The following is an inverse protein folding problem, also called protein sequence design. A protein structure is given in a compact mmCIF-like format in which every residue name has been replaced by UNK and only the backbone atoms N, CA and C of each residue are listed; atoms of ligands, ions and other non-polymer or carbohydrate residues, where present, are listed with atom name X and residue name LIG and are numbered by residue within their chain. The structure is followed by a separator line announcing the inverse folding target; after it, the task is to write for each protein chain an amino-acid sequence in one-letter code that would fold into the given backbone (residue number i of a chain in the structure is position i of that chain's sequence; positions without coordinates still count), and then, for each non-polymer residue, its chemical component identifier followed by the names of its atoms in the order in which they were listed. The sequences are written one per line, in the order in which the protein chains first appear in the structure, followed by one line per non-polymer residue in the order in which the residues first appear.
data_IF_406878430168
#
_entry.id   IF_406878430168
#
_cell.length_a   1.000
_cell.length_b   1.000
_cell.length_c   1.000
_cell.angle_alpha   90.00
_cell.angle_beta   90.00
_cell.angle_gamma   90.00
#
_symmetry.space_group_name_H-M   'P 1'
#
loop_
_entity.id
_entity.type
_entity.pdbx_description
1 polymer ?
#
# COMPACT_ATOMS: atom_id res chain seq x y z
N UNK A 1 0.08 -25.18 -38.29
CA UNK A 1 1.02 -23.46 -38.18
C UNK A 1 0.42 -22.60 -37.89
N UNK A 2 0.38 -22.17 -36.61
CA UNK A 2 -0.58 -21.28 -35.53
C UNK A 2 0.38 -21.09 -34.79
N UNK A 3 0.94 -19.19 -35.20
CA UNK A 3 1.98 -18.80 -34.33
C UNK A 3 1.87 -18.47 -32.70
N UNK A 4 2.03 -18.32 -31.90
CA UNK A 4 1.66 -17.77 -30.91
C UNK A 4 1.77 -15.96 -31.02
N UNK A 5 0.60 -14.90 -31.04
CA UNK A 5 0.76 -13.74 -30.98
C UNK A 5 0.89 -13.66 -29.15
N UNK A 6 2.18 -13.53 -28.74
CA UNK A 6 2.65 -12.98 -27.55
C UNK A 6 2.58 -11.48 -27.75
N UNK A 7 1.63 -11.01 -27.23
CA UNK A 7 0.97 -9.32 -27.06
C UNK A 7 2.48 -8.65 -26.61
N UNK A 8 3.17 -7.90 -27.37
CA UNK A 8 4.81 -7.39 -26.64
C UNK A 8 4.41 -6.02 -26.09
N UNK A 9 4.18 -6.33 -24.26
CA UNK A 9 4.79 -5.04 -23.83
C UNK A 9 5.63 -4.16 -24.31
N UNK A 10 5.22 -2.80 -24.45
CA UNK A 10 6.29 -1.98 -24.79
C UNK A 10 7.03 -2.01 -23.36
N UNK A 11 8.94 -2.21 -23.95
CA UNK A 11 9.95 -2.42 -23.43
C UNK A 11 10.20 -1.27 -22.71
N UNK A 12 10.51 -1.68 -21.53
CA UNK A 12 11.02 -0.72 -20.15
C UNK A 12 12.77 -0.04 -20.93
N UNK A 13 11.78 1.15 -21.06
CA UNK A 13 13.51 2.15 -21.49
C UNK A 13 14.61 1.93 -20.06
N UNK A 14 15.66 1.98 -21.04
CA UNK A 14 16.91 1.85 -20.25
C UNK A 14 17.58 2.38 -19.35
N UNK A 15 16.74 3.12 -18.24
CA UNK A 15 17.15 3.21 -16.83
C UNK A 15 17.78 2.30 -15.85
N UNK A 16 17.78 0.79 -16.39
CA UNK A 16 18.17 -0.34 -15.33
C UNK A 16 19.59 -0.45 -15.83
N UNK A 17 19.96 -0.04 -17.35
CA UNK A 17 21.07 -0.81 -17.52
C UNK A 17 22.40 0.17 -17.36
N UNK A 18 22.24 1.02 -16.64
CA UNK A 18 23.47 2.61 -16.61
C UNK A 18 23.51 2.31 -14.54
N UNK A 19 22.68 1.93 -14.06
CA UNK A 19 22.87 1.54 -12.45
C UNK A 19 23.82 0.02 -12.11
N UNK A 20 23.79 -0.98 -12.99
CA UNK A 20 23.88 -2.36 -12.62
C UNK A 20 24.23 -2.80 -14.16
N UNK A 21 25.75 -3.10 -14.04
CA UNK A 21 26.42 -3.99 -15.13
C UNK A 21 25.89 -5.02 -16.36
N UNK A 22 26.29 -4.59 -17.44
CA UNK A 22 25.92 -5.63 -18.73
C UNK A 22 26.27 -6.84 -18.34
N UNK A 23 25.22 -7.60 -18.11
CA UNK A 23 25.10 -9.29 -18.33
C UNK A 23 23.98 -9.68 -18.69
N UNK A 24 23.43 -8.84 -19.50
CA UNK A 24 21.78 -9.86 -20.65
C UNK A 24 22.77 -10.77 -21.61
N UNK A 25 22.92 -11.88 -21.74
CA UNK A 25 22.29 -12.47 -22.62
C UNK A 25 21.21 -13.65 -22.10
N UNK A 26 20.36 -13.04 -23.13
CA UNK A 26 18.96 -13.68 -23.74
C UNK A 26 19.04 -15.13 -23.68
N UNK A 27 19.06 -15.70 -22.47
CA UNK A 27 18.15 -17.17 -22.59
C UNK A 27 16.91 -16.99 -22.79
N UNK A 28 16.68 -17.60 -23.50
CA UNK A 28 15.01 -18.12 -24.05
C UNK A 28 14.43 -18.65 -22.40
N UNK A 29 13.34 -18.00 -21.80
CA UNK A 29 12.83 -19.25 -21.01
C UNK A 29 12.21 -20.23 -21.24
N UNK A 30 13.02 -20.99 -19.96
CA UNK A 30 12.10 -22.59 -20.25
C UNK A 30 11.04 -22.29 -19.28
N UNK A 31 9.99 -22.64 -19.42
CA UNK A 31 8.79 -22.81 -18.43
C UNK A 31 8.89 -24.21 -17.83
N UNK A 32 9.40 -25.20 -17.93
CA UNK A 32 9.86 -26.29 -16.52
C UNK A 32 11.11 -26.36 -16.20
N UNK A 33 11.87 -25.24 -16.02
CA UNK A 33 13.06 -24.82 -14.95
C UNK A 33 11.92 -24.41 -13.47
N UNK A 34 12.76 -24.67 -12.60
CA UNK A 34 12.35 -24.23 -10.95
C UNK A 34 11.96 -22.52 -11.05
N UNK A 35 11.44 -21.61 -12.13
CA UNK A 35 11.54 -20.32 -11.88
C UNK A 35 11.63 -19.44 -10.22
N UNK A 36 11.23 -20.37 -9.39
CA UNK A 36 11.17 -19.95 -7.93
C UNK A 36 12.57 -19.78 -7.36
N UNK A 37 13.63 -20.31 -8.16
CA UNK A 37 15.06 -20.22 -7.50
C UNK A 37 15.59 -18.70 -8.38
N UNK A 38 15.07 -18.34 -9.26
CA UNK A 38 15.52 -17.49 -9.91
C UNK A 38 15.14 -15.85 -9.17
N UNK A 39 14.25 -16.29 -7.71
CA UNK A 39 13.88 -15.06 -6.93
C UNK A 39 14.14 -15.32 -5.84
N UNK A 40 15.02 -16.33 -5.61
CA UNK A 40 15.68 -16.81 -4.09
C UNK A 40 17.16 -16.21 -4.24
N UNK A 41 17.38 -15.26 -2.58
CA UNK A 41 19.05 -15.08 -2.63
C UNK A 41 19.80 -16.71 -2.59
N UNK A 42 21.06 -16.70 -2.11
CA UNK A 42 22.15 -17.77 -1.71
C UNK A 42 21.78 -17.97 -0.55
N UNK A 43 20.91 -17.73 0.33
CA UNK A 43 20.29 -18.47 1.33
C UNK A 43 18.70 -19.22 1.20
N UNK A 44 18.99 -19.27 -0.06
CA UNK A 44 17.16 -19.75 -0.67
C UNK A 44 15.97 -18.51 -0.41
N UNK A 45 16.29 -17.56 -0.11
CA UNK A 45 15.11 -16.59 0.80
C UNK A 45 14.77 -15.59 -0.65
N UNK A 46 13.12 -15.84 -0.78
CA UNK A 46 12.45 -15.06 -1.71
C UNK A 46 12.99 -13.53 -1.54
N UNK A 47 13.29 -12.68 -2.05
CA UNK A 47 13.68 -11.19 -2.45
C UNK A 47 13.12 -10.70 -3.49
N UNK A 48 11.98 -9.44 -3.20
CA UNK A 48 11.82 -8.45 -3.33
C UNK A 48 12.40 -7.45 -5.04
N UNK A 49 13.72 -7.65 -4.85
CA UNK A 49 14.56 -7.27 -5.95
C UNK A 49 14.44 -8.42 -7.02
N UNK A 50 14.95 -9.74 -6.54
CA UNK A 50 14.74 -10.36 -7.57
C UNK A 50 13.32 -10.87 -8.53
N UNK A 51 12.34 -10.70 -7.79
CA UNK A 51 10.90 -11.11 -8.09
C UNK A 51 10.50 -9.47 -9.11
N UNK A 52 11.31 -8.42 -8.61
CA UNK A 52 11.04 -7.19 -9.48
C UNK A 52 11.61 -7.24 -10.68
N UNK A 53 13.17 -7.61 -10.85
CA UNK A 53 13.63 -7.90 -11.97
C UNK A 53 12.80 -8.79 -12.66
N UNK A 54 12.65 -9.76 -12.36
CA UNK A 54 11.85 -11.05 -13.26
C UNK A 54 10.79 -10.37 -14.15
N UNK A 55 9.61 -9.41 -13.01
CA UNK A 55 8.25 -9.28 -13.53
C UNK A 55 9.01 -8.00 -14.70
N UNK A 56 9.81 -7.08 -14.45
CA UNK A 56 9.69 -5.63 -15.30
C UNK A 56 10.54 -6.10 -16.57
N UNK A 57 11.62 -7.36 -16.68
CA UNK A 57 12.26 -8.29 -17.80
C UNK A 57 11.26 -8.76 -18.61
N UNK A 58 9.77 -8.59 -18.01
CA UNK A 58 8.80 -9.61 -18.97
C UNK A 58 9.23 -11.03 -18.40
N UNK A 59 10.04 -11.67 -17.76
CA UNK A 59 10.01 -13.14 -17.66
C UNK A 59 8.68 -13.84 -16.66
N UNK A 60 7.88 -12.64 -15.81
CA UNK A 60 6.91 -13.55 -14.96
C UNK A 60 5.23 -12.42 -15.19
N UNK A 61 4.05 -13.47 -15.16
CA UNK A 61 2.91 -12.99 -15.11
C UNK A 61 2.09 -12.30 -13.80
N UNK A 62 1.07 -11.78 -13.75
CA UNK A 62 0.62 -11.78 -12.69
C UNK A 62 0.64 -13.18 -11.92
N UNK A 63 0.31 -14.21 -11.93
CA UNK A 63 0.33 -15.34 -11.15
C UNK A 63 1.38 -15.44 -10.67
N UNK A 64 2.84 -15.75 -11.47
CA UNK A 64 3.92 -15.69 -10.73
C UNK A 64 3.81 -14.75 -9.92
N UNK A 65 4.06 -13.18 -10.46
CA UNK A 65 3.93 -12.56 -8.76
C UNK A 65 3.37 -12.91 -8.02
N UNK A 66 1.74 -12.95 -7.80
CA UNK A 66 1.34 -13.43 -6.72
C UNK A 66 1.50 -14.46 -6.33
N UNK A 67 2.13 -15.74 -6.72
CA UNK A 67 2.97 -17.01 -6.20
C UNK A 67 4.17 -16.39 -5.71
N UNK A 68 5.29 -15.62 -6.18
CA UNK A 68 6.16 -15.02 -5.27
C UNK A 68 6.34 -14.40 -4.28
N UNK A 69 5.17 -13.75 -3.98
CA UNK A 69 4.50 -12.91 -2.89
C UNK A 69 4.29 -13.67 -1.98
N UNK A 70 2.98 -14.60 -2.35
CA UNK A 70 2.68 -16.07 -1.38
C UNK A 70 4.54 -16.85 -0.73
N UNK A 71 5.48 -17.07 -1.66
CA UNK A 71 6.65 -17.87 -1.04
C UNK A 71 7.08 -16.57 -0.21
N UNK A 72 6.83 -14.91 -0.58
CA UNK A 72 7.97 -14.16 0.24
C UNK A 72 7.30 -14.20 1.31
N UNK A 73 6.03 -14.04 1.70
CA UNK A 73 4.92 -13.71 2.90
C UNK A 73 4.88 -15.27 3.87
N UNK A 74 5.12 -15.73 3.38
CA UNK A 74 4.79 -17.28 4.00
C UNK A 74 6.25 -17.55 4.74
N UNK A 75 7.38 -17.43 4.22
CA UNK A 75 8.44 -17.57 4.88
C UNK A 75 9.37 -16.56 6.06
N UNK A 76 9.22 -17.31 7.19
CA UNK A 76 8.88 -16.07 8.37
C UNK A 76 10.54 -15.95 8.55
N UNK A 77 10.65 -14.38 8.41
CA UNK A 77 12.00 -14.26 9.16
C UNK A 77 11.91 -13.17 10.09
N UNK A 78 13.18 -13.50 11.19
CA UNK A 78 13.18 -13.51 12.26
C UNK A 78 14.35 -11.95 11.97
N UNK A 79 13.97 -10.92 12.83
CA UNK A 79 15.20 -9.58 13.69
C UNK A 79 15.86 -10.59 14.99
N UNK A 80 17.42 -10.94 14.69
CA UNK A 80 17.94 -11.48 16.03
C UNK A 80 18.73 -10.50 16.31
N UNK A 81 18.55 -9.70 17.60
CA UNK A 81 19.13 -8.64 18.48
C UNK A 81 19.97 -8.76 19.77
N UNK A 82 21.32 -8.51 19.92
CA UNK A 82 21.63 -8.95 21.28
C UNK A 82 21.47 -7.80 22.00
N UNK A 83 21.62 -8.05 23.50
CA UNK A 83 21.55 -6.92 24.55
C UNK A 83 22.99 -7.46 25.50
N UNK A 84 23.64 -5.98 25.36
CA UNK A 84 24.95 -6.10 25.85
C UNK A 84 25.57 -5.25 27.06
N UNK A 85 25.84 -5.42 27.97
CA UNK A 85 26.13 -4.79 29.12
C UNK A 85 27.42 -5.10 29.60
N UNK A 86 28.48 -4.30 29.87
CA UNK A 86 29.88 -4.18 29.85
C UNK A 86 30.59 -5.39 29.28
N UNK A 87 30.30 -5.41 28.04
CA UNK A 87 31.03 -6.07 26.83
C UNK A 87 30.26 -7.81 26.63
N UNK A 88 29.44 -8.22 27.85
CA UNK A 88 28.60 -9.48 28.13
C UNK A 88 27.53 -9.37 27.48
N UNK A 89 27.04 -10.16 26.73
CA UNK A 89 25.82 -10.22 25.89
C UNK A 89 24.49 -11.24 27.10
N UNK A 90 23.76 -9.87 28.01
CA UNK A 90 22.91 -10.32 28.87
C UNK A 90 21.52 -11.23 28.21
N UNK A 91 20.99 -10.76 26.89
CA UNK A 91 19.75 -11.10 26.36
C UNK A 91 20.24 -11.27 25.00
N UNK A 92 19.50 -11.99 24.23
CA UNK A 92 19.15 -12.38 22.53
C UNK A 92 17.70 -12.07 22.77
N UNK A 93 17.39 -10.97 21.41
CA UNK A 93 15.65 -10.86 21.61
C UNK A 93 15.56 -11.26 20.02
N UNK A 94 14.54 -12.40 19.43
CA UNK A 94 14.43 -12.64 18.75
C UNK A 94 13.20 -12.57 18.31
N UNK A 95 12.53 -11.68 17.18
CA UNK A 95 11.40 -11.18 16.68
C UNK A 95 10.59 -11.45 15.64
N UNK A 96 9.72 -12.04 15.40
CA UNK A 96 9.58 -11.95 13.55
C UNK A 96 9.14 -10.51 13.03
N UNK A 97 9.16 -11.02 11.94
CA UNK A 97 9.51 -9.65 10.92
C UNK A 97 7.85 -9.12 10.45
N UNK A 98 7.30 -7.97 10.54
CA UNK A 98 6.68 -7.97 9.99
C UNK A 98 6.42 -7.93 8.60
N UNK A 99 5.81 -8.73 7.76
CA UNK A 99 5.98 -8.76 6.06
C UNK A 99 4.16 -8.28 6.10
N UNK A 100 4.28 -7.55 4.90
CA UNK A 100 2.85 -6.84 4.47
C UNK A 100 1.95 -8.66 4.50
N UNK A 101 1.06 -8.61 4.61
CA UNK A 101 -0.11 -10.01 4.81
C UNK A 101 0.47 -10.63 5.78
N UNK A 102 1.57 -11.22 6.65
CA UNK A 102 2.03 -12.38 7.93
C UNK A 102 1.08 -11.61 8.70
N UNK A 103 1.35 -12.77 9.67
CA UNK A 103 0.42 -12.55 11.57
C UNK A 103 0.57 -11.54 11.80
N UNK A 104 1.75 -10.90 11.98
CA UNK A 104 2.50 -9.89 12.72
C UNK A 104 1.71 -8.57 12.20
N UNK A 105 2.07 -8.48 10.78
CA UNK A 105 1.61 -7.14 10.14
C UNK A 105 0.04 -6.82 10.76
N UNK A 106 -0.79 -8.40 10.00
CA UNK A 106 -1.94 -7.94 10.58
C UNK A 106 -2.16 -7.58 11.87
N UNK A 107 -2.25 -7.87 13.10
CA UNK A 107 -2.41 -7.75 14.00
C UNK A 107 -1.54 -5.92 14.64
N UNK A 108 -0.92 -5.80 13.88
CA UNK A 108 0.25 -4.52 13.88
C UNK A 108 -0.97 -3.23 13.24
N UNK A 109 -1.85 -3.72 11.98
CA UNK A 109 -2.69 -3.00 11.21
C UNK A 109 -4.56 -2.89 12.11
N UNK A 110 -4.32 -4.07 12.82
CA UNK A 110 -5.87 -3.77 13.28
C UNK A 110 -5.99 -3.12 14.53
N UNK A 111 -4.33 -3.30 15.37
CA UNK A 111 -4.34 -2.08 16.50
C UNK A 111 -4.16 -1.30 15.78
N UNK A 112 -3.72 -0.50 15.21
CA UNK A 112 -3.52 1.06 14.34
C UNK A 112 -5.12 1.68 13.95
N UNK A 113 -5.64 0.56 13.29
CA UNK A 113 -6.59 0.85 13.01
C UNK A 113 -8.47 0.75 14.08
N UNK A 114 -7.63 0.65 15.23
CA UNK A 114 -8.34 0.16 16.52
C UNK A 114 -9.00 1.63 16.37
N UNK A 115 -9.09 2.56 16.45
CA UNK A 115 -9.13 4.20 16.02
C UNK A 115 -10.88 4.37 15.37
N UNK A 116 -10.90 3.03 14.68
CA UNK A 116 -12.32 3.59 13.34
C UNK A 116 -13.71 2.85 15.01
N UNK A 117 -12.86 2.29 15.59
CA UNK A 117 -14.32 1.44 16.96
C UNK A 117 -14.70 2.66 17.71
N UNK A 118 -13.29 3.71 17.61
CA UNK A 118 -13.85 4.96 18.75
C UNK A 118 -14.67 5.90 18.27
N UNK A 119 -14.39 6.16 17.19
CA UNK A 119 -15.43 6.78 16.52
C UNK A 119 -16.68 7.13 16.10
N UNK A 120 -17.68 6.12 17.13
CA UNK A 120 -19.19 6.37 17.33
C UNK A 120 -19.82 6.16 16.01
N UNK A 121 -21.12 5.83 16.09
CA UNK A 121 -21.94 5.72 15.06
C UNK A 121 -23.30 7.28 15.37
N UNK A 122 -22.25 8.00 14.63
CA UNK A 122 -22.63 9.36 14.03
C UNK A 122 -23.42 8.71 12.55
N UNK A 123 -24.51 8.72 12.85
CA UNK A 123 -25.75 8.34 11.49
C UNK A 123 -26.21 10.13 10.93
N UNK A 124 -25.56 10.35 9.55
CA UNK A 124 -26.39 11.20 8.86
C UNK A 124 -27.21 11.15 8.37
N UNK A 125 -28.09 10.31 8.18
CA UNK A 125 -29.47 10.20 7.68
C UNK A 125 -29.85 8.11 7.57
N UNK A 126 -31.30 8.38 7.85
CA UNK A 126 -31.60 7.20 8.33
C UNK A 126 -32.14 6.38 6.59
N UNK A 127 -31.13 5.16 6.69
CA UNK A 127 -31.15 4.39 5.25
C UNK A 127 -32.16 3.47 5.34
N UNK A 128 -33.54 3.47 5.89
CA UNK A 128 -34.43 2.83 5.83
C UNK A 128 -35.65 3.79 5.53
N UNK A 129 -35.20 5.23 5.42
CA UNK A 129 -36.09 6.02 4.77
C UNK A 129 -36.76 5.77 3.54
N UNK A 130 -37.58 5.69 2.92
CA UNK A 130 -38.31 5.52 1.66
C UNK A 130 -38.23 7.44 1.23
N UNK A 131 -38.44 8.76 2.20
CA UNK A 131 -38.36 9.26 1.53
C UNK A 131 -36.83 9.67 1.68
N UNK A 132 -36.03 10.05 1.03
CA UNK A 132 -35.17 11.18 0.79
C UNK A 132 -34.67 12.42 0.81
N UNK A 133 -35.70 13.04 0.72
CA UNK A 133 -36.40 14.36 0.88
C UNK A 133 -35.03 14.81 1.82
N UNK A 134 -34.56 16.20 1.79
CA UNK A 134 -33.69 16.50 2.65
C UNK A 134 -33.01 15.99 3.52
N UNK A 135 -32.71 14.78 3.07
CA UNK A 135 -31.63 14.03 3.75
C UNK A 135 -29.83 14.50 2.71
N UNK A 136 -28.81 14.61 3.87
CA UNK A 136 -27.76 14.66 3.70
C UNK A 136 -26.65 13.89 4.36
N UNK A 137 -25.63 13.83 3.65
CA UNK A 137 -23.89 13.58 4.33
C UNK A 137 -23.16 14.38 4.25
N UNK A 138 -22.10 13.88 5.25
CA UNK A 138 -20.93 14.80 4.52
C UNK A 138 -19.73 14.05 5.07
N UNK A 139 -20.23 12.63 4.51
CA UNK A 139 -19.73 11.10 4.33
C UNK A 139 -19.40 10.43 3.15
N UNK A 140 -18.74 10.61 1.95
CA UNK A 140 -19.07 10.25 0.87
C UNK A 140 -17.85 9.06 0.47
N UNK A 141 -17.84 7.53 -0.10
CA UNK A 141 -16.75 6.94 -0.23
C UNK A 141 -17.01 6.80 -1.28
N UNK A 142 -15.61 6.81 -2.22
CA UNK A 142 -15.33 7.73 -3.69
C UNK A 142 -14.38 6.52 -4.07
N UNK A 143 -14.84 5.83 -5.35
CA UNK A 143 -13.75 5.36 -6.12
C UNK A 143 -13.34 5.89 -7.11
N UNK A 144 -12.08 6.38 -7.72
CA UNK A 144 -11.23 6.83 -8.31
C UNK A 144 -10.54 5.95 -9.71
N UNK A 145 -11.22 5.37 -10.37
CA UNK A 145 -10.61 4.26 -11.50
C UNK A 145 -9.71 4.97 -12.58
N UNK A 146 -8.72 4.22 -13.48
CA UNK A 146 -7.75 4.41 -14.12
C UNK A 146 -8.33 4.26 -15.67
N UNK A 147 -7.79 4.53 -16.36
CA UNK A 147 -7.52 4.72 -17.86
C UNK A 147 -6.13 3.94 -18.15
N UNK A 148 -6.24 2.49 -18.23
CA UNK A 148 -4.36 2.30 -18.65
C UNK A 148 -3.82 2.93 -20.20
N UNK A 149 -4.46 3.23 -21.23
CA UNK A 149 -4.27 4.24 -22.28
C UNK A 149 -3.79 5.49 -21.78
N UNK A 150 -3.40 5.84 -20.69
CA UNK A 150 -3.13 7.06 -20.33
C UNK A 150 -1.23 6.83 -19.94
N UNK A 151 -0.93 5.62 -19.66
CA UNK A 151 0.79 5.29 -19.61
C UNK A 151 0.61 3.87 -18.97
N UNK A 152 1.78 3.40 -19.03
CA UNK A 152 2.16 1.86 -18.97
C UNK A 152 1.90 1.91 -17.42
N UNK A 153 2.10 0.22 -16.79
CA UNK A 153 1.74 0.03 -15.47
C UNK A 153 2.62 0.19 -14.34
N UNK A 154 3.64 0.47 -15.02
CA UNK A 154 5.10 0.50 -13.63
C UNK A 154 4.78 2.25 -13.75
N UNK A 155 4.55 2.73 -14.70
CA UNK A 155 4.84 4.77 -14.69
C UNK A 155 3.34 5.00 -13.95
N UNK A 156 1.96 3.83 -13.61
CA UNK A 156 0.61 3.92 -13.20
C UNK A 156 1.05 4.20 -11.73
N UNK A 157 1.98 2.96 -11.15
CA UNK A 157 1.50 2.86 -9.91
C UNK A 157 3.39 3.45 -9.16
N UNK A 158 4.37 3.70 -10.06
CA UNK A 158 5.68 4.72 -9.44
C UNK A 158 5.64 5.85 -9.75
N UNK A 159 5.50 5.91 -11.37
CA UNK A 159 5.86 7.37 -11.71
C UNK A 159 6.97 7.85 -12.36
N UNK A 160 7.28 8.50 -12.90
CA UNK A 160 8.51 8.77 -13.48
C UNK A 160 9.32 9.62 -12.28
N UNK A 161 10.82 9.76 -12.35
CA UNK A 161 11.13 9.97 -11.45
C UNK A 161 12.48 10.71 -12.22
N UNK A 162 12.52 12.03 -11.47
CA UNK A 162 14.48 12.91 -11.94
C UNK A 162 14.72 13.07 -10.72
N UNK A 163 15.97 13.18 -10.59
CA UNK A 163 17.01 13.02 -9.98
C UNK A 163 16.84 14.61 -9.13
N UNK A 164 16.95 15.48 -8.00
CA UNK A 164 16.69 16.36 -7.42
C UNK A 164 18.25 16.76 -6.50
N UNK A 165 18.59 17.64 -6.25
CA UNK A 165 19.46 17.95 -5.06
C UNK A 165 18.46 18.69 -4.17
N UNK A 166 18.81 18.61 -2.83
CA UNK A 166 18.40 19.49 -1.28
C UNK A 166 19.05 20.82 -1.51
N UNK A 167 18.25 21.78 -2.17
CA UNK A 167 18.76 23.11 -2.35
C UNK A 167 19.03 24.14 -0.89
N UNK A 168 19.34 25.17 -0.87
CA UNK A 168 19.04 26.14 0.08
C UNK A 168 18.02 26.98 -0.30
N UNK A 169 17.46 27.71 0.70
CA UNK A 169 16.37 28.79 0.06
C UNK A 169 17.72 29.75 -0.29
N UNK A 170 17.59 30.30 -1.65
CA UNK A 170 18.09 31.31 -2.62
C UNK A 170 18.10 33.03 -2.13
N UNK A 171 17.07 33.16 -1.53
CA UNK A 171 16.23 34.16 -0.95
C UNK A 171 16.78 34.32 0.65
N UNK A 172 17.50 33.70 1.46
CA UNK A 172 17.76 33.16 2.42
C UNK A 172 18.53 32.09 3.35
N UNK A 173 20.24 32.48 2.34
CA UNK A 173 21.25 31.34 2.74
C UNK A 173 21.25 30.94 4.37
N UNK A 174 21.29 32.17 5.08
CA UNK A 174 21.68 32.01 6.67
C UNK A 174 20.82 31.24 7.40
N UNK A 175 19.41 30.92 6.64
CA UNK A 175 18.65 29.92 7.63
C UNK A 175 18.71 28.49 7.21
N UNK A 176 19.85 28.03 5.70
CA UNK A 176 19.22 27.01 5.81
C UNK A 176 20.80 26.26 5.51
N UNK A 177 21.77 27.24 6.35
CA UNK A 177 23.30 26.52 6.28
C UNK A 177 23.79 25.80 7.28
N UNK A 178 22.79 24.61 8.20
CA UNK A 178 22.61 23.89 9.41
C UNK A 178 22.10 22.81 8.89
N UNK A 179 21.27 22.86 7.94
CA UNK A 179 20.53 21.13 7.49
C UNK A 179 21.75 20.15 6.83
N UNK A 180 22.07 19.18 7.92
CA UNK A 180 22.56 18.02 7.62
C UNK A 180 22.38 17.62 6.40
N UNK A 181 21.38 18.02 5.44
CA UNK A 181 20.83 17.18 4.19
C UNK A 181 21.37 17.69 2.64
N UNK A 182 21.80 19.17 2.97
CA UNK A 182 21.95 20.17 2.16
C UNK A 182 23.24 19.23 0.77
N UNK A 183 22.64 19.57 -0.23
CA UNK A 183 23.58 19.03 -1.66
C UNK A 183 23.26 17.15 -1.77
N UNK A 184 22.12 16.79 -0.96
CA UNK A 184 22.33 15.07 -1.01
C UNK A 184 21.40 15.41 -2.10
N UNK A 185 21.60 14.22 -3.07
CA UNK A 185 20.69 13.80 -4.15
C UNK A 185 19.26 12.92 -3.53
N UNK A 186 18.54 13.04 -4.18
CA UNK A 186 17.13 12.66 -3.87
C UNK A 186 16.70 12.49 -5.47
N UNK A 187 15.31 11.30 -5.58
CA UNK A 187 14.37 10.93 -6.85
C UNK A 187 13.01 11.69 -6.37
N UNK A 188 12.86 12.77 -7.06
CA UNK A 188 11.53 13.35 -6.86
C UNK A 188 10.66 13.00 -7.80
N UNK A 189 9.34 12.81 -8.18
CA UNK A 189 8.29 12.77 -9.54
C UNK A 189 8.66 13.93 -10.20
N UNK A 190 8.61 13.93 -11.46
CA UNK A 190 8.82 14.81 -12.66
C UNK A 190 7.66 15.74 -12.33
N UNK A 191 7.21 16.78 -12.44
CA UNK A 191 6.03 17.78 -12.81
C UNK A 191 5.48 17.41 -14.01
N UNK A 192 3.86 17.34 -13.09
CA UNK A 192 3.00 16.76 -14.09
C UNK A 192 2.37 15.22 -14.22
N UNK A 193 3.55 14.77 -13.42
CA UNK A 193 3.87 12.92 -13.14
C UNK A 193 2.58 12.62 -13.33
N UNK A 194 2.39 11.35 -14.18
CA UNK A 194 1.09 10.70 -14.24
C UNK A 194 0.61 10.18 -13.34
N UNK A 195 1.25 9.66 -12.28
CA UNK A 195 0.94 8.15 -11.44
C UNK A 195 -0.54 8.28 -10.63
N UNK A 196 -0.61 7.87 -10.17
CA UNK A 196 -1.56 7.34 -9.17
C UNK A 196 -1.69 8.41 -7.98
N UNK A 197 -0.38 8.46 -7.23
CA UNK A 197 -0.02 8.84 -5.96
C UNK A 197 -0.57 10.45 -6.79
N UNK A 198 0.72 10.84 -7.40
CA UNK A 198 0.47 12.52 -7.69
C UNK A 198 -1.26 12.99 -8.19
N UNK A 199 -1.48 11.98 -9.07
CA UNK A 199 -2.89 12.39 -9.58
C UNK A 199 -3.44 12.58 -8.49
N UNK A 200 -3.70 11.82 -7.09
CA UNK A 200 -4.60 11.43 -6.13
C UNK A 200 -4.39 12.81 -5.36
N UNK A 201 -2.86 13.26 -5.26
CA UNK A 201 -2.79 14.15 -4.60
C UNK A 201 -3.08 15.60 -4.84
N UNK A 202 -3.25 15.61 -6.50
CA UNK A 202 -3.83 16.94 -7.40
C UNK A 202 -5.30 16.87 -7.00
N UNK A 203 -5.59 15.82 -7.26
CA UNK A 203 -7.73 15.55 -6.94
C UNK A 203 -7.74 16.14 -5.61
N UNK A 204 -7.26 15.91 -4.91
CA UNK A 204 -7.52 15.84 -2.96
C UNK A 204 -7.33 17.20 -3.01
N UNK A 205 -6.15 17.96 -3.29
CA UNK A 205 -5.85 19.39 -3.55
C UNK A 205 -7.11 20.34 -3.99
N UNK A 206 -7.33 20.10 -5.01
CA UNK A 206 -8.34 20.98 -5.47
C UNK A 206 -10.22 20.34 -4.92
N UNK A 207 -10.00 19.24 -4.01
CA UNK A 207 -11.29 18.71 -3.40
C UNK A 207 -11.28 19.81 -2.30
N UNK A 208 -9.94 19.99 -1.98
CA UNK A 208 -9.89 20.87 0.02
C UNK A 208 -10.09 22.27 -0.69
N UNK A 209 -9.55 22.65 -1.86
CA UNK A 209 -10.12 23.92 -2.35
C UNK A 209 -11.78 24.37 -2.99
N UNK A 210 -12.19 23.35 -3.02
CA UNK A 210 -13.74 23.88 -3.23
C UNK A 210 -14.47 23.41 -2.22
N UNK A 211 -14.50 22.28 -1.38
CA UNK A 211 -14.96 21.71 -0.25
C UNK A 211 -14.78 21.77 0.87
N UNK A 212 -13.72 22.75 1.25
CA UNK A 212 -13.03 22.96 2.55
C UNK A 212 -12.33 22.38 2.78
N UNK A 213 -12.67 21.81 4.58
CA UNK A 213 -11.56 20.90 5.25
C UNK A 213 -12.41 19.23 5.05
N UNK A 214 -11.68 19.03 4.10
CA UNK A 214 -11.71 16.98 4.24
C UNK A 214 -10.70 16.05 4.68
N UNK A 215 -11.35 15.37 5.54
CA UNK A 215 -10.46 14.41 5.90
C UNK A 215 -10.33 13.00 5.57
N UNK A 216 -9.53 12.48 5.29
CA UNK A 216 -9.13 11.42 4.16
C UNK A 216 -9.01 9.92 4.95
N UNK A 217 -9.38 8.95 4.36
CA UNK A 217 -9.01 7.40 4.83
C UNK A 217 -9.11 6.93 3.00
N UNK A 218 -7.62 6.77 2.49
CA UNK A 218 -7.56 5.98 1.15
C UNK A 218 -6.78 4.93 1.42
N UNK A 219 -7.19 4.15 0.46
CA UNK A 219 -6.23 2.99 -0.09
C UNK A 219 -5.88 2.86 -1.54
N UNK A 220 -4.99 1.97 -2.05
CA UNK A 220 -4.87 2.10 -3.48
C UNK A 220 -5.39 0.56 -3.58
N UNK A 221 -5.44 0.26 -4.78
CA UNK A 221 -6.56 -1.28 -5.09
C UNK A 221 -5.86 -1.03 -6.55
N UNK A 222 -5.60 -2.67 -7.18
CA UNK A 222 -5.53 -3.17 -8.46
C UNK A 222 -6.88 -3.58 -9.07
N UNK A 223 -7.03 -3.12 -9.77
CA UNK A 223 -8.05 -3.61 -10.70
C UNK A 223 -7.66 -5.39 -11.42
N UNK A 224 -8.97 -5.91 -11.15
CA UNK A 224 -8.92 -7.46 -11.06
C UNK A 224 -8.46 -8.29 -12.48
N UNK A 225 -7.96 -9.21 -12.43
CA UNK A 225 -7.62 -10.19 -13.97
C UNK A 225 -9.21 -10.30 -14.83
N UNK A 226 -9.33 -9.53 -16.09
CA UNK A 226 -10.17 -9.61 -16.62
C UNK A 226 -10.28 -11.52 -17.69
N UNK A 227 -11.28 -11.45 -18.03
CA UNK A 227 -11.38 -13.17 -19.02
C UNK A 227 -10.51 -12.47 -20.14
N UNK A 228 -10.21 -13.79 -20.91
CA UNK A 228 -9.36 -13.45 -22.34
C UNK A 228 -10.75 -12.89 -23.45
N UNK A 229 -10.98 -11.49 -23.75
CA UNK A 229 -11.98 -11.26 -24.97
C UNK A 229 -11.55 -10.56 -25.78
N UNK A 230 -10.07 -10.36 -25.89
CA UNK A 230 -9.96 -9.52 -27.35
C UNK A 230 -9.88 -7.93 -26.42
N UNK A 231 -10.18 -7.90 -25.32
CA UNK A 231 -10.48 -6.09 -25.10
C UNK A 231 -9.86 -6.00 -24.10
N UNK A 232 -9.28 -3.93 -24.12
CA UNK A 232 -8.25 -3.61 -23.83
C UNK A 232 -8.61 -3.60 -21.92
N UNK A 233 -8.24 -4.35 -21.17
CA UNK A 233 -8.33 -4.28 -19.47
C UNK A 233 -7.44 -3.03 -19.16
N UNK A 234 -8.15 -2.89 -18.08
CA UNK A 234 -7.51 -2.06 -17.00
C UNK A 234 -6.17 -3.14 -15.63
N UNK A 235 -6.51 -4.37 -16.26
CA UNK A 235 -6.15 -5.33 -15.31
C UNK A 235 -4.80 -4.87 -15.15
N UNK A 236 -4.74 -4.94 -13.28
CA UNK A 236 -3.07 -4.35 -12.73
C UNK A 236 -2.95 -3.10 -12.45
N UNK A 237 -3.67 -2.18 -12.91
CA UNK A 237 -3.66 -1.07 -12.95
C UNK A 237 -4.25 -0.49 -11.79
N UNK A 238 -3.44 0.57 -10.90
CA UNK A 238 -3.89 1.27 -9.78
C UNK A 238 -5.44 1.92 -9.74
N UNK A 239 -6.26 1.65 -8.80
CA UNK A 239 -7.10 2.63 -8.87
C UNK A 239 -7.54 3.15 -7.40
N UNK A 240 -7.89 4.03 -6.80
CA UNK A 240 -8.40 4.20 -5.54
C UNK A 240 -9.61 4.10 -5.07
N UNK A 241 -9.49 3.58 -3.66
CA UNK A 241 -10.70 3.84 -2.86
C UNK A 241 -10.53 4.91 -1.86
N UNK A 242 -11.52 5.51 -1.54
CA UNK A 242 -11.04 6.68 -0.14
C UNK A 242 -12.76 6.99 0.58
N UNK A 243 -12.84 6.87 1.62
CA UNK A 243 -13.88 7.65 2.73
C UNK A 243 -13.41 9.25 2.76
N UNK A 244 -13.99 10.04 2.57
CA UNK A 244 -13.81 11.78 2.34
C UNK A 244 -14.74 11.98 3.71
N UNK A 245 -14.24 12.82 4.57
CA UNK A 245 -15.58 13.28 5.63
C UNK A 245 -15.01 15.32 5.57
N UNK A 246 -16.40 15.15 5.13
CA UNK A 246 -16.26 16.89 4.42
C UNK A 246 -16.81 17.78 5.98
N UNK A 247 -15.81 18.93 6.41
CA UNK A 247 -16.18 19.18 7.83
C UNK A 247 -16.74 20.25 7.45
N UNK A 248 -16.60 20.81 6.29
CA UNK A 248 -17.33 22.33 6.01
C UNK A 248 -17.98 22.26 5.25
N UNK A 249 -18.63 20.82 4.24
CA UNK A 249 -19.70 20.84 3.27
C UNK A 249 -20.56 19.78 3.36
N UNK A 250 -21.86 19.84 3.03
CA UNK A 250 -22.90 18.35 2.76
C UNK A 250 -23.32 18.42 1.70
N UNK A 251 -23.71 16.95 1.48
CA UNK A 251 -23.98 16.56 0.08
C UNK A 251 -25.67 16.13 0.30
N UNK A 252 -26.45 16.91 -0.69
CA UNK A 252 -27.65 16.32 -0.56
C UNK A 252 -27.96 14.66 -1.24
N UNK A 253 -28.60 14.02 -0.59
CA UNK A 253 -28.84 12.61 -0.83
C UNK A 253 -29.88 12.58 -2.19
N UNK A 254 -29.66 11.98 -3.52
CA UNK A 254 -30.52 11.74 -4.52
C UNK A 254 -31.93 10.98 -4.17
N UNK A 255 -30.96 9.77 -4.40
CA UNK A 255 -31.64 8.07 -4.78
C UNK A 255 -30.91 7.11 -4.09
N UNK A 256 -31.64 5.48 -4.30
CA UNK A 256 -30.84 4.55 -3.62
C UNK A 256 -31.15 3.78 -4.85
N UNK A 257 -29.54 3.41 -5.74
CA UNK A 257 -29.45 2.75 -7.10
C UNK A 257 -30.02 1.07 -6.84
N UNK A 258 -29.66 0.40 -7.55
CA UNK A 258 -30.62 -0.93 -8.42
C UNK A 258 -29.47 -1.96 -6.68
N UNK A 259 -28.22 -1.45 -6.92
CA UNK A 259 -27.42 -2.19 -5.88
C UNK A 259 -27.22 -1.54 -4.53
N UNK A 260 -28.42 -0.89 -4.41
CA UNK A 260 -28.65 -0.02 -2.82
C UNK A 260 -27.53 0.61 -2.43
N UNK A 261 -26.97 1.17 -3.40
CA UNK A 261 -26.21 2.35 -2.97
C UNK A 261 -26.96 3.48 -2.65
N UNK A 262 -26.65 4.63 -1.64
CA UNK A 262 -26.79 6.04 -1.90
C UNK A 262 -26.45 6.55 -2.70
N UNK A 263 -26.83 7.73 -3.56
CA UNK A 263 -26.38 8.21 -4.66
C UNK A 263 -26.40 10.31 -4.48
N UNK A 264 -25.54 11.01 -4.42
CA UNK A 264 -25.82 12.70 -4.37
C UNK A 264 -26.47 12.93 -5.63
N UNK A 265 -26.78 14.07 -5.47
CA UNK A 265 -26.58 14.77 -6.41
C UNK A 265 -26.28 14.98 -7.89
N UNK A 266 -26.80 14.91 -9.21
CA UNK A 266 -26.10 14.92 -10.16
C UNK A 266 -24.87 16.11 -10.16
N UNK A 267 -25.00 16.96 -10.43
CA UNK A 267 -24.66 18.50 -10.25
C UNK A 267 -23.35 18.00 -9.30
N UNK A 268 -23.57 17.79 -7.71
CA UNK A 268 -22.75 17.42 -6.97
C UNK A 268 -21.73 16.33 -7.57
N UNK A 269 -22.19 15.36 -8.26
CA UNK A 269 -21.71 13.91 -8.86
C UNK A 269 -20.25 14.98 -10.39
N UNK A 270 -21.15 15.53 -11.01
CA UNK A 270 -20.75 15.92 -11.98
C UNK A 270 -19.44 16.84 -11.35
N UNK A 271 -19.32 17.61 -10.47
CA UNK A 271 -18.48 18.75 -10.03
C UNK A 271 -16.80 18.03 -9.21
N UNK A 272 -17.52 17.01 -9.19
CA UNK A 272 -16.64 15.91 -8.22
C UNK A 272 -15.88 15.59 -9.33
N UNK A 273 -16.58 14.38 -10.15
CA UNK A 273 -16.26 14.47 -11.28
C UNK A 273 -14.96 15.10 -11.95
N UNK A 274 -15.25 15.84 -12.59
CA UNK A 274 -14.34 17.16 -13.77
C UNK A 274 -13.23 17.44 -12.90
N UNK A 275 -12.90 17.00 -11.56
CA UNK A 275 -11.41 16.98 -10.99
C UNK A 275 -10.98 16.00 -11.22
N UNK A 276 -11.12 14.77 -11.20
CA UNK A 276 -10.75 13.47 -11.93
C UNK A 276 -10.68 12.69 -13.82
N UNK A 277 -9.71 12.78 -14.05
CA UNK A 277 -9.39 12.71 -15.77
C UNK A 277 -10.21 11.36 -16.33
N UNK A 278 -10.98 10.89 -15.49
CA UNK A 278 -11.30 8.58 -15.53
C UNK A 278 -12.59 8.84 -15.14
N UNK A 279 -13.37 7.81 -14.52
CA UNK A 279 -14.60 7.58 -14.28
C UNK A 279 -14.47 7.85 -12.75
N UNK A 280 -16.01 8.46 -12.24
CA UNK A 280 -15.34 8.84 -10.54
C UNK A 280 -17.04 7.97 -10.37
N UNK A 281 -16.88 6.78 -9.29
CA UNK A 281 -18.18 6.52 -8.24
C UNK A 281 -18.23 7.07 -7.01
N UNK A 282 -19.23 7.33 -6.61
CA UNK A 282 -19.83 8.27 -5.50
C UNK A 282 -20.51 7.72 -4.57
N UNK A 283 -20.38 7.32 -3.43
CA UNK A 283 -21.69 6.63 -2.77
C UNK A 283 -21.41 7.77 -1.45
N UNK A 284 -22.92 7.96 -1.30
CA UNK A 284 -23.25 8.64 0.18
C UNK A 284 -23.55 8.16 1.07
N UNK A 285 -22.59 7.91 2.42
CA UNK A 285 -22.19 7.53 3.70
C UNK A 285 -23.46 7.90 4.25
N UNK A 286 -24.43 6.92 4.96
CA UNK A 286 -25.21 7.15 6.06
C UNK A 286 -25.15 7.05 7.04
N UNK A 287 -23.56 5.92 7.67
CA UNK A 287 -22.90 6.28 8.92
C UNK A 287 -21.89 6.50 8.59
N UNK A 288 -20.64 6.67 10.05
CA UNK A 288 -19.41 7.19 9.78
C UNK A 288 -18.68 5.10 10.26
N UNK A 289 -19.51 4.73 10.45
CA UNK A 289 -19.22 3.14 10.87
C UNK A 289 -19.47 2.24 9.53
N UNK A 290 -20.74 2.75 8.80
CA UNK A 290 -20.99 1.71 7.54
C UNK A 290 -19.71 2.28 6.67
N UNK A 291 -19.47 3.92 6.86
CA UNK A 291 -18.43 4.08 5.26
C UNK A 291 -16.94 3.22 6.00
N UNK A 292 -16.71 3.25 7.27
CA UNK A 292 -15.50 2.93 7.87
C UNK A 292 -15.42 1.23 7.75
N UNK A 293 -16.64 0.48 7.38
CA UNK A 293 -16.55 -1.27 7.55
C UNK A 293 -16.22 -0.87 5.94
N UNK A 294 -16.45 -0.52 4.89
CA UNK A 294 -16.44 -0.40 3.86
C UNK A 294 -14.67 -0.75 3.83
N UNK A 295 -13.95 0.20 4.50
CA UNK A 295 -12.67 0.48 3.99
C UNK A 295 -11.77 -1.05 5.01
N UNK A 296 -12.89 -1.17 6.27
CA UNK A 296 -12.23 -2.39 6.97
C UNK A 296 -11.86 -3.84 5.86
N UNK A 297 -12.74 -3.79 5.47
CA UNK A 297 -13.07 -5.07 4.31
C UNK A 297 -11.68 -4.90 3.70
N UNK A 298 -11.11 -3.46 2.45
CA UNK A 298 -10.54 -3.47 1.90
C UNK A 298 -8.89 -3.54 2.68
N UNK A 299 -8.86 -2.82 3.78
CA UNK A 299 -7.32 -2.98 4.36
C UNK A 299 -6.76 -4.13 4.41
N UNK A 300 -8.39 -5.51 5.19
CA UNK A 300 -8.65 -6.59 5.69
C UNK A 300 -8.73 -7.59 4.87
N UNK A 301 -8.05 -7.41 3.50
CA UNK A 301 -8.85 -8.44 2.08
C UNK A 301 -7.19 -9.66 2.25
N UNK A 302 -6.36 -9.38 3.40
CA UNK A 302 -5.26 -10.56 2.82
C UNK A 302 -4.95 -11.21 3.76
N UNK A 303 -5.66 -12.44 3.44
CA UNK A 303 -4.97 -13.81 3.95
C UNK A 303 -4.81 -14.38 4.94
N UNK A 304 -4.47 -15.90 5.58
CA UNK A 304 -4.27 -16.37 7.15
C UNK A 304 -4.21 -17.67 7.14
N UNK A 305 -4.03 -18.78 7.59
CA UNK A 305 -4.79 -19.97 8.32
C UNK A 305 -5.81 -19.39 8.93
N UNK A 306 -6.59 -20.79 8.78
CA UNK A 306 -7.93 -21.06 9.44
C UNK A 306 -7.85 -20.69 10.80
N UNK A 307 -6.97 -20.67 11.44
CA UNK A 307 -7.38 -20.60 13.32
C UNK A 307 -6.27 -18.92 14.06
N UNK A 308 -6.48 -17.85 13.27
CA UNK A 308 -6.57 -16.64 14.44
C UNK A 308 -8.08 -16.78 14.39
N UNK A 309 -8.67 -17.33 15.56
CA UNK A 309 -9.85 -16.86 16.37
C UNK A 309 -10.11 -15.13 16.06
N UNK A 310 -11.29 -15.02 15.47
CA UNK A 310 -11.99 -13.81 15.03
C UNK A 310 -11.94 -13.22 13.73
N UNK A 311 -10.98 -13.78 12.65
CA UNK A 311 -10.65 -12.97 11.31
C UNK A 311 -11.03 -13.83 10.47
N UNK A 312 -11.86 -12.95 9.76
CA UNK A 312 -12.95 -13.69 8.75
C UNK A 312 -12.03 -13.51 7.45
N UNK A 313 -11.72 -14.91 6.60
CA UNK A 313 -11.09 -14.84 5.47
C UNK A 313 -11.84 -14.02 4.79
N UNK A 314 -11.10 -13.60 3.30
CA UNK A 314 -12.15 -12.65 2.19
C UNK A 314 -10.75 -13.19 1.44
N UNK A 315 -12.10 -14.17 0.33
CA UNK A 315 -11.89 -15.45 -0.87
C UNK A 315 -11.74 -14.86 -2.39
N UNK A 316 -10.91 -14.02 -2.14
CA UNK A 316 -10.90 -13.47 -3.63
C UNK A 316 -9.52 -13.17 -4.60
N UNK A 317 -9.19 -13.99 -5.33
CA UNK A 317 -8.04 -13.30 -6.26
C UNK A 317 -7.42 -11.91 -6.24
N UNK A 318 -8.64 -11.13 -6.91
CA UNK A 318 -8.07 -9.44 -6.75
C UNK A 318 -7.53 -8.85 -5.20
N UNK A 319 -7.37 -10.19 -4.56
CA UNK A 319 -7.10 -9.52 -3.32
C UNK A 319 -5.73 -9.36 -3.41
N UNK A 320 -5.31 -10.82 -3.58
CA UNK A 320 -3.97 -11.34 -3.41
C UNK A 320 -3.10 -10.10 -4.59
N UNK A 321 -3.63 -9.94 -5.80
CA UNK A 321 -3.12 -9.21 -6.52
C UNK A 321 -2.65 -7.89 -6.25
N UNK A 322 -3.81 -7.28 -5.65
CA UNK A 322 -3.75 -5.73 -5.12
C UNK A 322 -2.22 -6.32 -4.29
N UNK A 323 -2.28 -6.79 -3.24
CA UNK A 323 -1.03 -6.72 -2.18
C UNK A 323 0.44 -7.46 -2.96
N UNK A 324 0.51 -8.05 -3.70
CA UNK A 324 1.34 -8.33 -4.61
C UNK A 324 2.16 -7.14 -5.65
N UNK A 325 1.22 -6.53 -6.07
CA UNK A 325 1.56 -5.23 -6.90
C UNK A 325 2.24 -4.19 -5.84
N UNK A 326 0.94 -3.70 -4.58
CA UNK A 326 1.62 -3.07 -3.14
C UNK A 326 3.14 -3.26 -2.99
N UNK A 327 3.68 -4.89 -2.79
CA UNK A 327 5.04 -5.18 -2.45
C UNK A 327 5.93 -5.26 -3.50
N UNK A 328 5.54 -4.89 -4.69
CA UNK A 328 6.22 -5.02 -6.24
C UNK A 328 6.48 -3.82 -5.87
N UNK A 329 5.53 -2.90 -5.84
CA UNK A 329 6.18 -1.43 -5.96
C UNK A 329 6.38 -0.51 -4.97
N UNK A 330 6.42 -1.10 -3.92
CA UNK A 330 6.84 -0.74 -2.36
C UNK A 330 5.99 0.35 -2.10
N UNK A 331 4.14 0.16 -2.83
CA UNK A 331 3.79 1.21 -2.56
C UNK A 331 2.91 1.32 -1.07
N UNK A 332 2.32 2.12 0.03
CA UNK A 332 1.99 2.15 1.37
C UNK A 332 0.55 1.52 0.67
N UNK A 333 0.07 0.59 1.34
CA UNK A 333 -1.14 0.28 1.01
C UNK A 333 -2.61 1.48 1.24
N UNK A 334 -2.33 2.07 2.07
CA UNK A 334 -3.14 3.00 2.73
C UNK A 334 -2.69 4.06 3.95
N UNK A 335 -3.40 5.41 3.50
CA UNK A 335 -2.96 6.95 4.56
C UNK A 335 -4.25 6.91 5.16
N UNK A 336 -4.32 7.52 6.16
CA UNK A 336 -5.27 8.41 6.71
C UNK A 336 -4.83 10.09 7.13
N UNK A 337 -4.87 10.56 6.84
CA UNK A 337 -5.12 12.01 7.40
C UNK A 337 -4.90 12.39 8.86
N UNK A 338 -4.40 13.62 9.34
CA UNK A 338 -4.70 13.47 11.00
C UNK A 338 -5.89 13.76 11.43
N UNK A 339 -6.19 13.50 12.85
CA UNK A 339 -7.29 14.21 12.88
C UNK A 339 -8.54 13.91 13.24
N UNK A 340 -8.78 12.44 12.71
CA UNK A 340 -9.41 11.09 13.21
C UNK A 340 -9.82 10.46 14.39
N UNK A 341 -8.06 10.18 15.04
CA UNK A 341 -8.15 10.16 16.48
C UNK A 341 -7.02 10.96 17.08
N UNK A 342 -6.51 11.36 18.62
CA UNK A 342 -5.77 12.16 18.78
C UNK A 342 -4.24 11.64 18.54
N UNK A 343 -4.06 10.64 17.62
CA UNK A 343 -2.82 9.95 16.98
C UNK A 343 -2.72 8.72 16.66
N UNK A 344 -2.96 8.62 15.16
CA UNK A 344 -2.29 7.52 14.31
C UNK A 344 -1.13 7.17 14.23
N UNK A 345 -0.33 7.75 14.92
CA UNK A 345 1.49 7.51 15.01
C UNK A 345 1.54 6.75 16.24
N UNK A 346 1.09 7.40 17.73
CA UNK A 346 1.16 7.38 18.88
C UNK A 346 0.96 5.23 19.18
N UNK A 347 0.79 4.71 18.64
CA UNK A 347 0.69 3.31 18.96
C UNK A 347 2.34 2.92 18.55
N UNK A 348 2.65 3.39 17.73
CA UNK A 348 4.29 3.21 18.24
C UNK A 348 4.93 4.08 19.14
N UNK A 349 5.14 2.97 20.48
CA UNK A 349 6.08 3.48 21.28
C UNK A 349 7.64 4.01 20.95
N UNK A 350 7.43 5.03 20.62
CA UNK A 350 8.54 5.59 19.87
C UNK A 350 9.19 5.59 21.17
N UNK A 351 10.20 5.60 21.51
CA UNK A 351 10.88 5.14 23.12
C UNK A 351 12.20 6.36 22.88
N UNK A 352 11.72 7.82 22.70
CA UNK A 352 12.62 8.90 22.82
C UNK A 352 13.79 9.19 23.95
N UNK A 353 13.12 7.95 24.64
CA UNK A 353 14.62 8.40 25.82
C UNK A 353 14.86 7.11 26.37
N UNK A 354 16.38 6.94 25.87
CA UNK A 354 16.94 5.70 25.89
C UNK A 354 17.79 5.83 27.46
N UNK A 355 17.74 6.98 28.32
CA UNK A 355 18.38 6.97 29.23
C UNK A 355 18.60 5.59 30.14
N UNK A 356 17.44 5.61 30.71
CA UNK A 356 16.88 4.13 31.30
C UNK A 356 17.63 2.59 31.01
N UNK A 357 18.74 2.73 29.52
CA UNK A 357 19.55 2.03 29.23
C UNK A 357 21.00 2.29 28.32
N UNK A 358 21.27 3.30 29.30
CA UNK A 358 22.47 3.56 28.93
C UNK A 358 23.49 2.82 29.07
N UNK A 359 23.71 1.99 29.81
CA UNK A 359 24.79 1.10 30.27
C UNK A 359 24.65 -0.59 28.64
N UNK A 360 23.50 0.10 28.07
CA UNK A 360 23.03 -0.98 27.48
C UNK A 360 23.17 -0.87 25.97
N UNK A 361 24.16 -1.83 24.91
CA UNK A 361 24.55 -1.83 23.70
C UNK A 361 23.58 -2.73 23.32
N UNK A 362 22.90 -2.27 21.91
CA UNK A 362 22.12 -3.23 21.09
C UNK A 362 22.82 -3.63 19.94
N UNK A 363 23.09 -4.69 19.50
CA UNK A 363 23.55 -5.25 18.76
C UNK A 363 22.47 -5.72 17.55
N UNK A 364 22.39 -5.24 16.40
CA UNK A 364 21.79 -6.08 15.29
C UNK A 364 22.49 -7.21 14.97
N UNK A 365 22.15 -8.00 15.02
CA UNK A 365 22.87 -9.59 14.61
C UNK A 365 22.08 -9.87 12.92
N UNK A 366 21.42 -9.52 12.53
CA UNK A 366 20.86 -9.85 11.24
C UNK A 366 19.61 -10.63 11.03
N UNK A 367 18.70 -10.78 9.87
CA UNK A 367 17.76 -11.49 9.44
C UNK A 367 18.01 -12.79 9.58
N UNK A 368 17.34 -14.00 9.93
CA UNK A 368 17.30 -14.69 9.50
C UNK A 368 15.93 -15.75 9.66
N UNK A 369 15.67 -17.00 9.31
CA UNK A 369 14.99 -17.35 8.87
C UNK A 369 13.98 -18.25 10.42
N UNK A 370 13.22 -19.19 10.13
CA UNK A 370 12.81 -20.08 11.43
C UNK A 370 13.97 -21.36 11.39
N UNK A 371 14.27 -21.69 10.22
CA UNK A 371 15.46 -22.82 9.93
C UNK A 371 16.42 -22.75 10.68
N UNK A 372 16.65 -21.25 10.21
CA UNK A 372 18.81 -20.88 10.38
C UNK A 372 18.46 -20.57 12.09
N UNK A 373 17.61 -20.52 12.91
CA UNK A 373 17.32 -20.31 14.25
C UNK A 373 17.34 -21.68 14.84
N UNK A 374 16.72 -22.09 13.99
CA UNK A 374 15.74 -23.62 14.99
C UNK A 374 14.83 -23.56 15.65
N UNK A 375 13.88 -22.62 15.36
CA UNK A 375 12.67 -22.37 15.97
C UNK A 375 10.92 -22.40 15.26
N UNK A 376 10.35 -22.50 16.08
CA UNK A 376 8.42 -22.15 15.14
C UNK A 376 8.54 -21.46 14.21
N UNK A 377 8.05 -21.58 13.22
CA UNK A 377 7.79 -20.50 11.96
C UNK A 377 6.48 -19.70 12.72
N UNK A 378 5.58 -19.93 13.41
CA UNK A 378 4.43 -19.29 14.21
C UNK A 378 5.02 -18.32 15.42
N UNK A 379 6.60 -18.79 15.83
CA UNK A 379 6.85 -17.86 16.91
C UNK A 379 7.06 -16.69 16.70
N UNK A 380 6.58 -15.40 17.41
CA UNK A 380 5.99 -13.92 17.28
C UNK A 380 7.76 -13.42 17.74
N UNK A 381 7.94 -13.89 18.94
CA UNK A 381 9.44 -13.39 19.72
C UNK A 381 9.58 -14.37 20.63
N UNK A 382 11.11 -14.40 21.01
CA UNK A 382 11.86 -15.51 21.67
C UNK A 382 12.77 -14.08 22.75
N UNK A 383 12.78 -14.61 23.55
CA UNK A 383 14.14 -13.60 24.45
C UNK A 383 14.71 -15.56 25.24
N UNK A 384 16.24 -14.98 25.00
CA UNK A 384 16.98 -16.05 25.73
C UNK A 384 17.72 -15.60 26.59
N UNK A 385 18.08 -15.86 27.71
CA UNK A 385 18.88 -14.94 29.01
C UNK A 385 20.17 -15.44 28.97
N UNK A 386 21.11 -14.51 28.92
CA UNK A 386 22.25 -15.23 28.36
C UNK A 386 22.49 -15.59 26.88
N UNK A 387 23.63 -14.61 26.26
CA UNK A 387 23.59 -15.07 25.04
C UNK A 387 23.80 -16.43 24.31
#
# INVERSE_FOLDING_TARGET
MGGRVIAAYPTPGTFLSEIYGGTTGRHHFDPFSDWSDSIKDDRGRVRLHKARCAFFQGSFDFGDLKKSYRMWVDLAEFGKLNVIKDGVVIETIISKLPKRGNDIYRWKLKKRLGFLESLGDSNFFNPKCRNLHGAKTRMLFITLTWDPKTCDLETAWSGHKTEKIVGGDPYNPTRNSQSKCLGKHYFAHVKGCPCVSCRWNRWITAMRKRYGRIKVLRNFEAFGESAVDGKVHADGYPHVHAVLLFEDHSFAVSYRDQSKHFRILRADKDDISNLWQFHVDIEACYSAQGAMGYIKKYLLKTYGKKQVKNVHRIDKDNSELTVALLWLFRKQSFAVSGGWSSDLITYGVTQTDISDFCDLVFEWAGVFTAEELNIDSNTWSLVIPGG
#
